data_IF_981667290578
#
_entry.id   IF_981667290578
#
_cell.length_a   1.000
_cell.length_b   1.000
_cell.length_c   1.000
_cell.angle_alpha   90.00
_cell.angle_beta   90.00
_cell.angle_gamma   90.00
#
_symmetry.space_group_name_H-M   'P 1'
#
loop_
_entity.id
_entity.type
_entity.pdbx_description
1 polymer ?
#
# COMPACT_ATOMS: atom_id res chain seq x y z
N UNK A 1 -7.61 35.29 -22.85
CA UNK A 1 -6.34 34.40 -22.84
C UNK A 1 -6.07 34.25 -21.94
N UNK A 2 -7.22 34.40 -20.58
CA UNK A 2 -7.03 34.39 -19.19
C UNK A 2 -7.69 33.12 -18.64
N UNK A 3 -8.41 32.42 -19.01
CA UNK A 3 -9.37 31.14 -18.40
C UNK A 3 -8.56 29.93 -18.58
N UNK A 4 -7.99 29.70 -19.82
CA UNK A 4 -7.12 28.52 -19.63
C UNK A 4 -5.85 28.48 -19.19
N UNK A 5 -5.14 29.69 -19.12
CA UNK A 5 -3.72 29.55 -18.29
C UNK A 5 -4.29 29.67 -16.75
N UNK A 6 -4.77 30.62 -16.29
CA UNK A 6 -5.24 29.75 -14.72
C UNK A 6 -5.76 28.30 -14.48
N UNK A 7 -6.49 27.80 -15.39
CA UNK A 7 -6.97 26.44 -15.19
C UNK A 7 -6.14 25.60 -15.00
N UNK A 8 -5.07 25.47 -16.29
CA UNK A 8 -3.49 24.74 -16.14
C UNK A 8 -2.69 25.22 -14.95
N UNK A 9 -2.47 25.99 -14.54
CA UNK A 9 -1.74 26.57 -13.26
C UNK A 9 -2.47 25.84 -12.19
N UNK A 10 -3.71 26.06 -12.40
CA UNK A 10 -4.20 25.14 -10.86
C UNK A 10 -4.18 23.92 -10.61
N UNK A 11 -3.95 22.78 -12.40
CA UNK A 11 -4.37 21.51 -12.20
C UNK A 11 -2.81 21.39 -11.75
N UNK A 12 -1.46 22.24 -12.63
CA UNK A 12 -0.58 21.90 -11.89
C UNK A 12 -0.19 22.06 -10.67
N UNK A 13 -0.53 22.71 -10.27
CA UNK A 13 -0.47 23.53 -8.50
C UNK A 13 -0.70 21.98 -7.18
N UNK A 14 -2.09 21.99 -7.50
CA UNK A 14 -2.94 20.48 -6.94
C UNK A 14 -1.75 19.33 -7.59
N UNK A 15 -1.49 19.00 -8.43
CA UNK A 15 -0.45 17.83 -8.60
C UNK A 15 0.71 17.73 -8.08
N UNK A 16 1.68 19.04 -7.70
CA UNK A 16 2.85 19.26 -7.16
C UNK A 16 2.39 18.92 -5.50
N UNK A 17 1.25 19.43 -5.46
CA UNK A 17 1.08 19.63 -3.81
C UNK A 17 1.02 17.59 -3.57
N UNK A 18 -0.08 17.00 -4.30
CA UNK A 18 -0.36 16.11 -4.22
C UNK A 18 1.03 15.33 -4.22
N UNK A 19 2.14 15.27 -4.87
CA UNK A 19 2.73 14.51 -5.14
C UNK A 19 3.77 14.96 -4.42
N UNK A 20 4.09 16.04 -3.80
CA UNK A 20 4.96 16.18 -2.10
C UNK A 20 4.39 15.47 -1.23
N UNK A 21 3.20 15.83 -1.10
CA UNK A 21 2.35 14.59 -0.17
C UNK A 21 2.67 13.74 -0.10
N UNK A 22 2.78 12.85 -1.08
CA UNK A 22 3.40 11.13 -1.33
C UNK A 22 4.73 11.02 -0.65
N UNK A 23 5.67 12.38 -1.50
CA UNK A 23 7.29 11.98 -1.09
C UNK A 23 7.28 12.29 0.59
N UNK A 24 6.72 13.37 0.98
CA UNK A 24 6.67 13.27 2.73
C UNK A 24 6.08 11.93 3.06
N UNK A 25 5.14 11.46 3.01
CA UNK A 25 4.71 10.18 3.62
C UNK A 25 5.98 9.04 3.34
N UNK A 26 6.15 8.98 2.01
CA UNK A 26 7.88 8.05 2.65
C UNK A 26 8.47 8.38 2.45
N UNK A 27 9.11 9.72 2.91
CA UNK A 27 10.08 10.42 3.86
C UNK A 27 10.14 9.87 5.48
N UNK A 28 8.70 9.12 5.52
CA UNK A 28 8.43 9.25 7.31
C UNK A 28 9.56 8.67 8.17
N UNK A 29 10.07 8.82 9.20
CA UNK A 29 11.53 8.35 10.25
C UNK A 29 11.09 7.12 10.21
N UNK A 30 9.72 6.32 10.70
CA UNK A 30 9.42 4.96 10.68
C UNK A 30 8.49 4.35 9.85
N UNK A 31 7.78 5.07 8.34
CA UNK A 31 7.06 4.71 7.57
C UNK A 31 7.69 3.52 7.02
N UNK A 32 7.44 3.32 5.69
CA UNK A 32 7.54 1.46 4.74
C UNK A 32 8.93 1.70 4.19
N UNK A 33 9.87 2.69 4.21
CA UNK A 33 11.26 2.95 4.01
C UNK A 33 11.78 2.87 4.48
N UNK A 34 11.11 2.79 5.93
CA UNK A 34 12.13 2.66 7.06
C UNK A 34 12.22 1.02 7.30
N UNK A 35 11.39 0.28 7.01
CA UNK A 35 11.43 -0.87 7.01
C UNK A 35 13.06 -1.72 7.12
N UNK A 36 12.97 -2.90 7.83
CA UNK A 36 14.57 -3.31 7.83
C UNK A 36 14.35 -5.09 7.49
N UNK A 37 13.69 -5.47 7.67
CA UNK A 37 13.33 -6.93 8.35
C UNK A 37 11.66 -7.24 8.28
N UNK A 38 10.85 -8.28 7.48
CA UNK A 38 9.97 -9.15 7.61
C UNK A 38 10.13 -10.62 8.19
N UNK A 39 9.34 -10.57 9.57
CA UNK A 39 10.35 -12.32 10.31
C UNK A 39 8.54 -12.96 10.67
N UNK A 40 8.52 -14.00 9.70
CA UNK A 40 7.24 -15.37 10.20
C UNK A 40 7.64 -15.49 11.58
N UNK A 41 6.84 -15.60 12.22
CA UNK A 41 6.63 -16.06 13.31
C UNK A 41 6.01 -17.84 13.28
N UNK A 42 6.76 -19.11 14.17
CA UNK A 42 5.94 -20.20 14.02
C UNK A 42 5.87 -20.78 15.59
N UNK A 43 4.97 -21.73 15.59
CA UNK A 43 4.34 -21.83 17.05
C UNK A 43 5.43 -22.17 18.31
N UNK A 44 6.58 -22.35 17.67
CA UNK A 44 7.79 -22.26 18.82
C UNK A 44 8.43 -20.80 18.76
N UNK A 45 9.10 -20.84 20.09
CA UNK A 45 9.50 -19.52 20.79
C UNK A 45 10.91 -19.29 19.53
N UNK A 46 11.12 -18.72 18.69
CA UNK A 46 12.15 -17.87 18.08
C UNK A 46 12.92 -16.49 18.51
N UNK A 47 13.79 -17.13 18.68
CA UNK A 47 15.24 -15.52 18.29
C UNK A 47 15.45 -15.00 17.25
N UNK A 48 15.79 -13.74 16.98
CA UNK A 48 16.41 -12.88 15.97
C UNK A 48 17.65 -12.28 16.14
N UNK A 49 18.80 -12.31 15.51
CA UNK A 49 19.85 -11.39 15.34
C UNK A 49 19.32 -10.02 15.79
N UNK A 50 19.03 -9.29 15.04
CA UNK A 50 18.15 -8.06 15.08
C UNK A 50 16.82 -7.48 16.02
N UNK A 51 16.25 -8.73 16.81
CA UNK A 51 15.18 -8.01 17.27
C UNK A 51 15.27 -9.07 18.75
N UNK A 52 15.38 -8.57 19.70
CA UNK A 52 15.36 -9.22 21.30
C UNK A 52 14.45 -9.70 21.42
N UNK A 53 14.49 -10.67 22.56
CA UNK A 53 13.47 -11.63 22.93
C UNK A 53 13.17 -12.52 22.30
N UNK A 54 12.30 -13.62 22.77
CA UNK A 54 11.59 -14.89 21.78
C UNK A 54 10.02 -14.45 21.73
N UNK A 55 9.98 -14.70 20.74
CA UNK A 55 8.73 -14.73 19.38
C UNK A 55 8.24 -15.87 19.63
N UNK A 56 7.02 -15.95 19.52
CA UNK A 56 6.02 -17.03 18.88
C UNK A 56 4.19 -16.71 18.64
N UNK A 57 4.37 -16.94 17.53
CA UNK A 57 2.72 -17.41 17.21
C UNK A 57 2.19 -18.30 17.08
N UNK A 58 0.82 -18.49 17.47
CA UNK A 58 -0.08 -19.25 16.88
C UNK A 58 -1.56 -18.56 16.43
N UNK A 59 -2.67 -19.55 15.99
CA UNK A 59 -3.51 -19.62 15.22
C UNK A 59 -4.51 -18.46 16.07
N UNK A 60 -4.18 -18.06 17.00
CA UNK A 60 -5.38 -16.83 17.59
C UNK A 60 -4.42 -15.61 18.12
N UNK A 61 -2.55 -15.52 18.93
CA UNK A 61 -2.29 -14.84 19.21
C UNK A 61 -0.61 -14.99 18.92
N UNK A 62 0.44 -14.13 19.59
CA UNK A 62 1.58 -13.68 19.54
C UNK A 62 2.17 -13.48 20.75
N UNK A 63 2.79 -14.11 21.40
CA UNK A 63 3.65 -14.05 22.72
C UNK A 63 4.72 -13.87 22.47
N UNK A 64 5.35 -12.63 23.17
CA UNK A 64 7.04 -11.63 23.03
C UNK A 64 7.43 -12.21 24.91
N UNK A 65 8.17 -12.93 24.70
CA UNK A 65 9.05 -13.60 25.99
C UNK A 65 9.73 -12.58 25.69
N UNK A 66 10.55 -11.38 27.11
CA UNK A 66 11.56 -10.70 27.48
C UNK A 66 11.52 -10.33 28.39
N UNK A 67 13.17 -9.62 28.63
CA UNK A 67 13.16 -8.73 30.01
C UNK A 67 13.20 -7.11 29.94
N UNK A 68 13.22 -6.48 30.65
CA UNK A 68 13.41 -4.98 30.81
C UNK A 68 14.82 -4.80 30.78
N UNK A 69 15.28 -5.56 30.14
CA UNK A 69 17.16 -5.32 29.48
C UNK A 69 16.94 -5.35 28.20
N UNK A 70 16.09 -5.68 27.32
CA UNK A 70 16.10 -5.68 26.26
C UNK A 70 14.98 -4.39 25.29
N UNK A 71 14.31 -3.42 26.18
CA UNK A 71 14.08 -2.07 25.62
C UNK A 71 12.70 -2.60 24.75
N UNK A 72 12.20 -3.55 24.92
CA UNK A 72 10.51 -3.90 24.53
C UNK A 72 9.74 -2.89 25.47
N UNK A 73 8.49 -2.01 24.58
CA UNK A 73 7.78 -1.60 25.44
C UNK A 73 6.21 -1.93 24.66
N UNK A 74 5.16 -1.76 25.04
CA UNK A 74 4.09 -2.02 24.53
C UNK A 74 3.68 -0.84 25.56
N UNK A 75 2.58 0.35 24.76
CA UNK A 75 1.72 1.29 24.92
C UNK A 75 2.54 2.06 26.59
N UNK A 76 3.92 2.23 26.20
CA UNK A 76 4.81 2.54 27.08
C UNK A 76 4.78 1.67 28.96
N UNK A 77 4.45 0.51 28.49
CA UNK A 77 5.01 -0.42 29.44
C UNK A 77 5.95 -1.60 29.03
N UNK A 78 7.40 -1.66 29.96
CA UNK A 78 7.91 -2.60 29.58
C UNK A 78 7.75 -4.00 29.62
N UNK A 79 8.05 -4.82 28.69
CA UNK A 79 8.17 -6.20 29.06
C UNK A 79 9.12 -6.89 29.63
N UNK A 80 8.23 -7.65 30.92
CA UNK A 80 9.23 -7.82 32.04
C UNK A 80 8.19 -9.42 31.85
N UNK A 81 8.92 -10.34 31.37
CA UNK A 81 8.39 -12.02 31.09
C UNK A 81 7.06 -11.66 29.56
N UNK A 82 6.50 -12.98 29.62
CA UNK A 82 5.68 -13.07 28.59
C UNK A 82 4.08 -12.19 28.80
N UNK A 83 4.07 -11.80 27.16
CA UNK A 83 3.09 -11.00 26.97
C UNK A 83 2.58 -11.10 25.68
N UNK A 84 1.30 -11.15 25.52
CA UNK A 84 0.12 -11.63 24.36
C UNK A 84 -0.24 -10.56 23.41
N UNK A 85 -0.01 -10.21 22.30
CA UNK A 85 -0.54 -9.57 21.24
C UNK A 85 -1.53 -10.52 20.24
N UNK A 86 -2.48 -9.80 19.91
CA UNK A 86 -3.50 -10.41 19.56
C UNK A 86 -3.90 -9.91 18.18
N UNK A 87 -2.91 -10.00 17.15
CA UNK A 87 -3.17 -8.93 15.86
C UNK A 87 -4.55 -9.66 14.77
N UNK A 88 -5.69 -8.43 14.32
CA UNK A 88 -6.41 -8.98 13.60
C UNK A 88 -5.92 -9.19 12.01
N UNK A 89 -6.74 -9.99 11.70
CA UNK A 89 -6.57 -10.84 10.04
C UNK A 89 -6.56 -9.48 9.38
N UNK A 90 -6.08 -9.06 8.48
CA UNK A 90 -5.67 -7.83 7.05
C UNK A 90 -5.73 -6.65 7.94
N UNK A 91 -5.96 -6.36 9.21
CA UNK A 91 -5.64 -5.37 10.20
C UNK A 91 -4.61 -4.79 10.11
N UNK A 92 -4.40 -3.18 10.69
CA UNK A 92 -3.14 -2.54 10.46
C UNK A 92 -2.44 -3.41 11.78
N UNK A 93 -0.89 -3.10 11.81
CA UNK A 93 -0.52 -4.20 12.93
C UNK A 93 -0.34 -3.26 14.20
N UNK A 94 -0.29 -4.25 15.37
CA UNK A 94 -0.04 -4.26 16.45
C UNK A 94 1.45 -3.64 16.90
N UNK A 95 1.58 -2.25 17.94
CA UNK A 95 3.37 -1.70 17.65
C UNK A 95 3.95 -2.44 19.01
N UNK A 96 4.74 -2.91 19.30
CA UNK A 96 6.22 -2.93 20.00
C UNK A 96 7.12 -2.40 19.85
N UNK A 97 7.54 -1.09 20.50
CA UNK A 97 8.51 -0.43 20.58
C UNK A 97 10.08 -1.13 21.41
N UNK A 98 11.12 -0.92 20.97
CA UNK A 98 12.24 -1.56 20.76
C UNK A 98 13.54 -0.23 20.69
N UNK A 99 13.32 0.58 21.78
CA UNK A 99 13.94 2.02 21.57
C UNK A 99 14.03 3.02 20.52
N UNK A 100 14.46 3.60 19.71
CA UNK A 100 13.93 4.10 18.89
C UNK A 100 13.38 3.17 17.52
N UNK A 101 13.27 1.89 17.54
CA UNK A 101 12.75 1.01 16.96
C UNK A 101 11.12 0.68 16.85
N UNK A 102 10.57 0.62 15.72
CA UNK A 102 8.99 -0.07 16.13
C UNK A 102 9.20 -1.63 15.44
N UNK A 103 8.44 -2.76 16.34
CA UNK A 103 8.16 -3.91 15.91
C UNK A 103 6.70 -3.96 15.30
N UNK A 104 5.89 -3.60 14.28
CA UNK A 104 5.05 -3.76 13.52
C UNK A 104 4.59 -5.16 13.93
N UNK A 105 3.33 -5.76 14.52
CA UNK A 105 3.72 -7.22 14.72
C UNK A 105 1.45 -7.52 13.55
N UNK A 106 2.24 -7.94 12.25
CA UNK A 106 1.05 -8.58 11.68
C UNK A 106 0.12 -9.67 11.40
N UNK A 107 -0.86 -10.04 11.24
CA UNK A 107 -1.38 -11.32 10.81
C UNK A 107 -2.37 -11.02 9.43
N UNK A 108 -2.12 -12.28 8.12
CA UNK A 108 -1.69 -11.98 7.09
C UNK A 108 -2.02 -13.96 6.27
N UNK A 109 -3.33 -13.30 6.25
CA UNK A 109 -3.77 -15.26 5.36
C UNK A 109 -3.58 -16.09 6.60
N UNK A 110 -3.61 -15.61 8.16
CA UNK A 110 -3.40 -16.80 9.16
C UNK A 110 -2.26 -16.99 10.07
N UNK A 111 -1.07 -16.39 9.25
CA UNK A 111 0.13 -16.52 9.28
C UNK A 111 0.64 -14.98 10.12
N UNK A 112 1.17 -15.35 10.51
CA UNK A 112 1.74 -13.95 12.03
C UNK A 112 3.19 -13.34 11.49
N UNK A 113 3.06 -12.51 10.74
CA UNK A 113 5.02 -11.67 10.93
C UNK A 113 4.94 -10.61 11.91
N UNK A 114 6.20 -10.21 11.58
CA UNK A 114 6.93 -9.32 12.68
C UNK A 114 7.76 -8.44 11.35
N UNK A 115 7.64 -7.30 11.78
CA UNK A 115 8.06 -5.82 10.77
C UNK A 115 8.64 -4.89 11.57
N UNK A 116 10.17 -5.07 11.13
CA UNK A 116 11.53 -3.84 11.83
C UNK A 116 11.11 -2.50 11.16
N UNK A 117 10.93 -1.82 11.51
CA UNK A 117 10.81 -0.05 11.01
C UNK A 117 12.41 0.22 12.22
N UNK A 118 13.21 0.82 11.38
CA UNK A 118 14.09 1.65 11.47
C UNK A 118 14.26 2.72 11.06
N UNK A 119 14.32 3.62 11.92
CA UNK A 119 14.68 5.60 11.21
C UNK A 119 16.12 5.20 10.37
N UNK A 120 17.38 4.59 10.31
CA UNK A 120 18.80 4.44 10.28
C UNK A 120 18.24 3.46 8.83
N UNK A 121 17.83 2.98 8.68
CA UNK A 121 17.20 1.81 6.87
C UNK A 121 17.73 2.96 5.63
N UNK A 122 18.82 1.89 5.32
CA UNK A 122 19.53 2.57 4.21
C UNK A 122 18.07 3.01 2.97
N UNK A 123 17.19 2.00 2.92
CA UNK A 123 16.48 2.58 1.55
C UNK A 123 15.98 4.44 2.18
N UNK A 124 15.66 4.33 3.58
CA UNK A 124 15.22 6.12 3.67
C UNK A 124 16.13 7.01 3.43
N UNK A 125 17.23 6.45 3.87
CA UNK A 125 18.54 7.39 3.32
C UNK A 125 18.75 7.94 2.10
N UNK A 126 18.47 7.11 1.26
CA UNK A 126 18.30 6.84 -0.09
C UNK A 126 17.49 7.64 -0.77
N UNK A 127 16.46 7.50 0.07
CA UNK A 127 15.05 7.98 -0.97
C UNK A 127 15.49 9.46 -1.39
N UNK A 128 14.74 9.88 -2.72
CA UNK A 128 15.07 10.90 -3.38
C UNK A 128 13.89 11.62 -4.03
N UNK A 129 12.52 10.80 -3.58
CA UNK A 129 11.20 10.98 -4.56
C UNK A 129 10.76 10.19 -5.13
N UNK A 130 9.82 9.88 -5.39
CA UNK A 130 8.82 9.03 -5.66
C UNK A 130 8.87 9.52 -7.83
N UNK A 131 9.72 8.69 -8.83
CA UNK A 131 9.32 9.28 -10.34
C UNK A 131 8.26 9.29 -10.62
N UNK A 132 7.30 10.31 -11.34
CA UNK A 132 6.30 10.11 -12.06
C UNK A 132 6.66 10.52 -14.06
N UNK A 133 5.23 9.99 -14.47
CA UNK A 133 5.31 10.66 -15.54
C UNK A 133 4.96 12.28 -15.52
N UNK A 134 5.25 13.01 -16.45
CA UNK A 134 4.77 14.50 -16.56
C UNK A 134 3.11 14.90 -16.52
N UNK A 135 2.72 15.35 -15.64
CA UNK A 135 1.35 15.39 -15.52
C UNK A 135 0.65 15.94 -16.95
N UNK A 136 -0.48 14.97 -17.15
CA UNK A 136 -1.80 15.55 -18.35
C UNK A 136 -2.96 15.83 -18.07
N UNK A 137 -3.41 16.27 -18.27
CA UNK A 137 -5.33 16.82 -18.06
C UNK A 137 -5.76 15.80 -19.04
N UNK A 138 -5.52 15.28 -19.96
CA UNK A 138 -5.97 14.12 -20.96
C UNK A 138 -6.28 12.99 -20.31
N UNK A 139 -5.46 12.28 -18.74
CA UNK A 139 -5.59 11.01 -18.00
C UNK A 139 -6.26 11.29 -17.20
N UNK A 140 -7.13 12.79 -17.01
CA UNK A 140 -8.52 12.85 -16.21
C UNK A 140 -10.03 12.41 -17.15
N UNK A 141 -10.12 10.92 -16.69
CA UNK A 141 -11.26 10.73 -17.34
C UNK A 141 -12.46 10.61 -16.94
N UNK A 142 -13.67 10.43 -17.72
CA UNK A 142 -15.07 10.73 -17.19
C UNK A 142 -15.29 9.53 -17.30
N UNK A 143 -16.05 9.03 -15.96
CA UNK A 143 -16.55 7.30 -15.87
C UNK A 143 -18.16 7.50 -15.44
N UNK A 144 -18.63 6.44 -15.21
CA UNK A 144 -19.58 6.43 -14.85
C UNK A 144 -19.49 4.62 -14.15
N UNK A 145 -20.15 4.84 -12.44
CA UNK A 145 -20.00 3.88 -11.48
C UNK A 145 -21.41 3.15 -11.44
N UNK A 146 -21.50 1.84 -11.60
CA UNK A 146 -22.98 0.86 -11.48
C UNK A 146 -22.44 -0.01 -10.42
N UNK A 147 -23.39 0.22 -9.50
CA UNK A 147 -22.85 -0.43 -8.52
C UNK A 147 -23.64 -2.08 -8.16
N UNK A 148 -22.96 -2.80 -7.53
CA UNK A 148 -23.75 -4.17 -7.47
C UNK A 148 -24.73 -4.33 -6.70
N UNK A 149 -25.89 -5.18 -6.74
CA UNK A 149 -27.11 -5.20 -6.03
C UNK A 149 -26.77 -5.82 -4.94
N UNK A 150 -25.77 -6.17 -4.78
CA UNK A 150 -25.20 -6.94 -2.69
C UNK A 150 -23.54 -6.61 -3.79
N UNK A 151 -22.73 -6.34 -2.36
CA UNK A 151 -21.64 -5.78 -2.37
C UNK A 151 -20.75 -7.18 -2.18
N UNK A 152 -20.01 -7.23 -3.16
CA UNK A 152 -19.52 -8.60 -3.31
C UNK A 152 -17.68 -9.10 -2.88
N UNK A 153 -17.39 -9.99 -2.42
CA UNK A 153 -15.71 -10.21 -1.96
C UNK A 153 -14.97 -10.60 -2.92
N UNK A 154 -13.67 -9.54 -3.66
CA UNK A 154 -13.22 -9.73 -4.83
C UNK A 154 -12.12 -10.74 -3.90
N UNK A 155 -11.26 -11.79 -3.95
CA UNK A 155 -9.96 -12.07 -3.39
C UNK A 155 -8.93 -11.87 -4.35
N UNK A 156 -7.78 -11.36 -4.43
CA UNK A 156 -6.66 -11.79 -4.94
C UNK A 156 -5.32 -12.10 -4.50
N UNK A 157 -4.58 -12.75 -5.15
CA UNK A 157 -3.31 -12.91 -4.55
C UNK A 157 -2.29 -11.89 -4.04
N UNK A 158 -1.31 -11.94 -3.44
CA UNK A 158 -0.26 -10.97 -2.71
C UNK A 158 0.88 -11.11 -3.48
N UNK A 159 1.89 -9.70 -2.92
CA UNK A 159 3.17 -10.05 -4.12
C UNK A 159 4.39 -10.56 -2.98
N UNK A 160 3.97 -11.02 -1.80
CA UNK A 160 4.23 -12.73 -0.97
C UNK A 160 3.44 -14.03 -1.48
N UNK A 161 4.17 -14.76 -1.76
CA UNK A 161 3.65 -16.53 -2.37
C UNK A 161 2.93 -16.72 -0.92
N UNK A 162 1.45 -17.53 -1.46
CA UNK A 162 0.63 -17.98 -0.26
C UNK A 162 -0.13 -17.01 0.37
N UNK A 163 -0.13 -15.53 0.04
CA UNK A 163 -0.79 -14.55 0.71
C UNK A 163 -1.85 -14.14 -0.21
N UNK A 164 -2.92 -13.50 0.54
CA UNK A 164 -4.24 -13.23 -0.43
C UNK A 164 -5.14 -11.83 0.51
N UNK A 165 -5.83 -11.47 -0.48
CA UNK A 165 -6.27 -10.12 -0.17
C UNK A 165 -7.50 -10.03 -0.22
N UNK A 166 -8.81 -9.91 0.39
CA UNK A 166 -9.87 -9.61 0.32
C UNK A 166 -10.68 -8.01 0.21
N UNK A 167 -10.94 -8.00 -0.75
CA UNK A 167 -11.38 -6.49 -1.40
C UNK A 167 -13.25 -6.64 -0.97
N UNK A 168 -13.53 -5.30 -0.72
CA UNK A 168 -14.94 -5.03 -0.80
C UNK A 168 -15.56 -4.30 -1.69
N UNK A 169 -15.86 -5.27 -3.23
CA UNK A 169 -16.06 -4.71 -4.45
C UNK A 169 -17.73 -4.04 -4.50
N UNK A 170 -18.04 -3.08 -4.53
CA UNK A 170 -18.90 -2.04 -4.30
C UNK A 170 -19.48 -2.18 -6.04
N UNK A 171 -18.75 -2.25 -7.02
CA UNK A 171 -19.30 -2.13 -8.47
C UNK A 171 -18.50 -2.15 -9.42
N UNK A 172 -18.72 -1.22 -10.61
CA UNK A 172 -18.00 -0.95 -12.25
C UNK A 172 -17.85 0.39 -11.97
N UNK A 173 -16.80 1.11 -12.60
CA UNK A 173 -16.53 2.33 -13.67
C UNK A 173 -16.80 1.84 -15.03
N UNK A 174 -16.75 2.23 -15.27
CA UNK A 174 -16.96 2.21 -17.15
C UNK A 174 -16.81 3.54 -17.72
N UNK A 175 -15.46 3.28 -18.74
CA UNK A 175 -15.27 4.41 -19.41
C UNK A 175 -14.79 4.54 -20.37
N UNK A 176 -14.76 5.79 -21.26
CA UNK A 176 -14.32 5.33 -22.81
C UNK A 176 -12.50 6.11 -23.10
N UNK A 177 -12.16 5.05 -23.85
CA UNK A 177 -10.54 5.64 -24.11
C UNK A 177 -10.51 4.99 -25.40
N UNK A 178 -9.78 5.78 -26.33
CA UNK A 178 -9.13 5.19 -27.73
C UNK A 178 -10.36 4.61 -28.56
N UNK A 179 -11.68 5.40 -28.33
CA UNK A 179 -12.86 4.69 -28.87
C UNK A 179 -13.30 3.29 -28.64
N UNK A 180 -12.82 3.13 -27.31
CA UNK A 180 -13.39 1.36 -26.66
C UNK A 180 -13.80 1.83 -25.64
N UNK A 181 -14.64 1.15 -25.11
CA UNK A 181 -15.28 1.26 -23.73
C UNK A 181 -14.67 0.22 -22.74
N UNK A 182 -13.95 0.16 -21.59
CA UNK A 182 -13.15 -0.36 -20.41
C UNK A 182 -14.26 -0.26 -19.18
N UNK A 183 -13.82 -1.21 -18.44
CA UNK A 183 -14.60 -1.17 -16.84
C UNK A 183 -13.36 -1.85 -16.21
N UNK A 184 -13.10 -1.21 -14.77
CA UNK A 184 -13.02 -1.51 -13.51
C UNK A 184 -13.83 -1.68 -11.96
N UNK A 185 -13.24 -2.84 -11.53
CA UNK A 185 -13.82 -3.31 -10.54
C UNK A 185 -13.59 -1.91 -9.29
N UNK A 186 -14.34 -1.36 -8.93
CA UNK A 186 -14.20 -0.24 -7.90
C UNK A 186 -14.78 -1.34 -6.41
N UNK A 187 -13.53 -0.57 -5.65
CA UNK A 187 -13.81 -1.36 -4.40
C UNK A 187 -13.92 0.02 -3.21
N UNK A 188 -13.93 -0.44 -1.91
CA UNK A 188 -14.46 0.48 -1.05
C UNK A 188 -13.14 1.93 -0.84
N UNK A 189 -13.78 2.65 -1.02
CA UNK A 189 -12.17 3.55 -0.57
C UNK A 189 -13.04 4.55 0.97
N UNK A 190 -12.06 5.80 0.93
CA UNK A 190 -12.98 6.71 2.55
C UNK A 190 -13.64 7.23 1.62
N UNK A 191 -14.53 8.21 2.74
CA UNK A 191 -15.17 9.25 2.33
C UNK A 191 -16.54 8.55 1.12
N UNK A 192 -17.00 7.04 1.73
CA UNK A 192 -17.81 6.91 0.39
C UNK A 192 -17.40 6.66 -1.27
N UNK A 193 -15.85 7.04 -1.28
CA UNK A 193 -15.28 7.21 -2.67
C UNK A 193 -14.56 5.73 -3.03
N UNK A 194 -13.73 5.59 -3.70
CA UNK A 194 -12.96 4.04 -3.97
C UNK A 194 -12.06 4.10 -4.49
N UNK A 195 -10.96 3.03 -4.14
CA UNK A 195 -9.96 2.51 -4.76
C UNK A 195 -10.12 1.38 -5.69
N UNK A 196 -9.38 1.67 -6.35
CA UNK A 196 -9.27 0.40 -8.07
C UNK A 196 -7.49 0.37 -8.14
N UNK A 197 -7.73 -1.18 -7.33
CA UNK A 197 -5.80 -1.60 -8.28
C UNK A 197 -6.11 -1.73 -9.44
N UNK A 198 -5.19 -1.86 -10.08
CA UNK A 198 -5.36 -1.80 -11.68
C UNK A 198 -3.52 -2.00 -12.31
N UNK A 199 -3.54 -2.47 -13.02
CA UNK A 199 -2.48 -3.05 -14.57
C UNK A 199 -2.81 -2.42 -15.73
N UNK A 200 -2.11 -1.90 -16.04
CA UNK A 200 -1.74 -1.65 -17.62
C UNK A 200 -0.95 -1.97 -18.51
N UNK A 201 -0.41 -1.35 -19.85
CA UNK A 201 0.51 -1.89 -20.79
C UNK A 201 1.82 -1.13 -20.22
N UNK A 202 1.86 -0.09 -19.58
CA UNK A 202 3.53 0.15 -18.68
C UNK A 202 3.74 -0.34 -17.54
N UNK A 203 3.09 -1.51 -17.19
CA UNK A 203 3.02 -2.44 -15.56
C UNK A 203 3.99 -3.58 -15.69
N UNK A 204 5.26 -3.68 -15.20
CA UNK A 204 6.74 -3.91 -15.38
C UNK A 204 7.37 -3.28 -16.05
N UNK A 205 7.61 -2.51 -16.93
CA UNK A 205 8.20 -1.83 -18.00
C UNK A 205 8.26 -0.61 -17.14
N UNK A 206 7.90 0.68 -17.07
CA UNK A 206 7.84 1.93 -16.63
C UNK A 206 7.17 1.89 -15.35
N UNK A 207 6.25 1.46 -14.98
CA UNK A 207 5.72 1.24 -13.47
C UNK A 207 5.49 0.03 -13.10
N UNK A 208 5.20 -0.25 -11.73
CA UNK A 208 5.00 -1.47 -11.10
C UNK A 208 4.59 -2.63 -10.86
N UNK A 209 4.77 -3.64 -11.34
CA UNK A 209 4.15 -5.00 -11.67
C UNK A 209 3.12 -5.18 -11.27
N UNK A 210 2.72 -5.33 -10.13
CA UNK A 210 1.80 -5.87 -9.63
C UNK A 210 0.85 -5.25 -9.38
N UNK A 211 0.51 -3.94 -8.88
CA UNK A 211 -0.51 -3.22 -9.37
C UNK A 211 -0.54 -1.28 -9.09
N UNK A 212 -0.84 -0.38 -9.36
CA UNK A 212 -0.90 0.29 -8.90
C UNK A 212 -2.25 1.08 -8.30
N UNK A 213 -2.22 1.98 -7.45
CA UNK A 213 -3.60 2.38 -6.76
C UNK A 213 -4.43 3.34 -7.15
N UNK A 214 -5.30 3.72 -7.56
CA UNK A 214 -6.35 4.86 -8.27
C UNK A 214 -7.53 5.33 -7.43
N UNK A 215 -7.32 6.60 -6.43
CA UNK A 215 -8.01 6.67 -5.64
C UNK A 215 -9.24 7.81 -6.41
N UNK A 216 -10.85 7.12 -5.97
CA UNK A 216 -12.06 8.14 -6.71
C UNK A 216 -12.30 8.52 -6.33
N UNK A 217 -13.32 9.79 -5.89
CA UNK A 217 -13.90 10.40 -5.09
C UNK A 217 -15.51 9.70 -4.90
N UNK A 218 -16.25 10.04 -3.62
CA UNK A 218 -17.64 9.36 -4.18
C UNK A 218 -18.83 9.73 -5.65
N UNK A 219 -19.06 8.94 -6.17
CA UNK A 219 -19.80 9.09 -6.93
C UNK A 219 -20.92 10.59 -7.04
N UNK A 220 -21.21 11.47 -8.62
CA UNK A 220 -22.01 12.32 -7.88
C UNK A 220 -23.39 11.43 -8.24
N UNK A 221 -24.49 12.46 -8.19
CA UNK A 221 -25.78 12.06 -8.72
C UNK A 221 -25.93 11.02 -10.30
N UNK A 222 -26.23 10.09 -10.08
CA UNK A 222 -26.37 9.72 -11.68
C UNK A 222 -25.23 8.93 -12.17
N UNK A 223 -24.18 8.45 -11.02
CA UNK A 223 -23.26 7.38 -11.15
C UNK A 223 -21.88 8.21 -11.73
N UNK A 224 -22.02 9.32 -11.99
CA UNK A 224 -20.74 10.34 -12.82
C UNK A 224 -19.44 10.28 -11.46
N UNK A 225 -18.14 9.72 -11.82
CA UNK A 225 -17.17 10.03 -11.60
C UNK A 225 -16.05 9.99 -12.22
N UNK A 226 -15.06 10.92 -11.59
CA UNK A 226 -13.70 11.05 -12.21
C UNK A 226 -11.78 10.33 -12.09
N UNK A 227 -11.84 9.64 -12.95
CA UNK A 227 -10.82 8.27 -13.04
C UNK A 227 -9.43 9.35 -13.28
N UNK A 228 -8.92 10.08 -11.88
CA UNK A 228 -7.73 10.86 -12.65
C UNK A 228 -6.27 9.81 -12.52
N UNK A 229 -5.87 9.51 -13.86
CA UNK A 229 -4.81 8.96 -13.49
C UNK A 229 -3.28 9.39 -13.17
N UNK A 230 -3.33 10.83 -13.53
CA UNK A 230 -2.12 11.84 -12.81
C UNK A 230 -2.20 11.41 -11.48
N UNK A 231 -2.77 11.02 -10.62
CA UNK A 231 -2.99 10.36 -9.35
C UNK A 231 -2.92 8.76 -8.85
N UNK A 232 -2.69 8.27 -9.94
CA UNK A 232 -2.11 6.91 -9.97
C UNK A 232 -0.89 6.65 -9.09
N UNK A 233 -0.86 5.85 -8.09
CA UNK A 233 0.15 6.06 -6.83
C UNK A 233 0.35 4.26 -6.93
N UNK A 234 1.90 3.82 -6.31
CA UNK A 234 2.24 2.84 -6.10
C UNK A 234 1.77 2.64 -4.64
N UNK A 235 1.66 1.30 -4.73
CA UNK A 235 1.47 0.91 -3.20
C UNK A 235 2.78 0.22 -2.50
N UNK A 236 2.73 0.77 -1.45
CA UNK A 236 4.19 0.21 -0.38
C UNK A 236 5.60 -1.06 -1.10
N UNK A 237 4.66 -2.24 -1.39
CA UNK A 237 5.54 -2.85 -2.10
C UNK A 237 6.28 -2.23 -3.51
N UNK A 238 6.08 -1.27 -4.05
CA UNK A 238 6.73 -0.92 -5.02
C UNK A 238 8.63 -0.33 -4.67
N UNK A 239 8.13 0.03 -3.09
CA UNK A 239 9.45 0.45 -2.35
C UNK A 239 10.17 -0.45 -1.26
N UNK A 240 9.35 -1.68 -0.55
CA UNK A 240 10.28 -2.51 -0.29
C UNK A 240 9.41 -3.74 -0.18
N UNK A 241 10.50 -4.52 -0.19
CA UNK A 241 9.95 -6.30 -0.16
C UNK A 241 9.46 -6.49 0.80
N UNK A 242 9.48 -6.24 2.08
CA UNK A 242 8.95 -6.44 3.42
C UNK A 242 7.15 -6.15 3.73
N UNK A 243 6.84 -5.09 2.39
CA UNK A 243 5.49 -5.34 2.51
C UNK A 243 4.53 -6.23 1.32
N UNK A 244 3.14 -6.71 2.01
CA UNK A 244 2.33 -7.79 1.72
C UNK A 244 1.14 -7.13 0.85
N UNK A 245 1.59 -6.36 -0.01
CA UNK A 245 0.84 -5.89 -1.01
C UNK A 245 -0.56 -6.80 -1.53
N UNK A 246 -1.62 -6.84 -2.33
CA UNK A 246 -2.19 -7.38 -3.03
C UNK A 246 -1.78 -7.21 -4.51
N UNK A 247 -2.19 -7.83 -5.43
CA UNK A 247 -2.32 -7.64 -6.65
C UNK A 247 -3.59 -7.62 -7.43
N UNK A 248 -3.03 -6.27 -8.44
CA UNK A 248 -4.27 -6.29 -9.28
C UNK A 248 -5.49 -7.39 -9.98
N UNK A 249 -6.53 -6.99 -9.75
CA UNK A 249 -7.49 -8.40 -10.53
C UNK A 249 -7.23 -8.64 -11.62
N UNK A 250 -7.31 -9.65 -12.25
CA UNK A 250 -7.53 -9.81 -13.66
C UNK A 250 -8.34 -8.42 -14.75
N UNK A 251 -9.60 -8.95 -14.19
CA UNK A 251 -10.54 -8.20 -14.26
C UNK A 251 -9.96 -5.71 -14.07
N UNK A 252 -9.49 -5.98 -13.66
CA UNK A 252 -8.37 -4.03 -13.50
C UNK A 252 -7.10 -4.91 -14.42
N UNK A 253 -7.28 -5.08 -15.39
CA UNK A 253 -6.08 -4.89 -16.52
C UNK A 253 -6.12 -4.36 -17.79
N UNK A 254 -6.19 -3.02 -17.88
CA UNK A 254 -5.86 -1.94 -18.78
C UNK A 254 -5.31 -2.62 -20.18
N UNK A 255 -5.80 -2.60 -21.15
CA UNK A 255 -5.27 -3.34 -22.13
C UNK A 255 -3.83 -2.22 -22.68
N UNK A 256 -3.95 -0.96 -22.66
CA UNK A 256 -3.27 0.03 -23.27
C UNK A 256 -2.44 0.69 -22.10
N UNK A 257 -1.12 1.84 -22.51
CA UNK A 257 -0.63 2.26 -21.87
C UNK A 257 -0.52 3.77 -21.47
N UNK A 258 -0.77 3.08 -19.73
CA UNK A 258 -1.22 4.32 -18.75
C UNK A 258 0.00 5.33 -18.46
N UNK A 259 0.27 6.20 -19.35
CA UNK A 259 1.25 6.87 -19.00
C UNK A 259 1.30 8.26 -18.04
N UNK A 260 0.56 8.07 -16.88
CA UNK A 260 0.53 9.24 -15.68
C UNK A 260 0.45 8.42 -14.72
N UNK A 261 0.87 9.34 -14.03
CA UNK A 261 0.85 9.53 -11.89
C UNK A 261 2.45 8.81 -11.48
N UNK A 262 2.73 7.82 -10.90
CA UNK A 262 4.09 7.45 -10.47
C UNK A 262 4.50 6.22 -11.29
N UNK A 263 5.55 6.41 -11.22
CA UNK A 263 6.98 5.39 -12.62
C UNK A 263 7.37 3.79 -10.99
N UNK A 264 7.91 3.57 -11.56
CA UNK A 264 8.88 2.61 -10.51
C UNK A 264 9.77 2.71 -9.93
N UNK A 265 9.45 3.26 -8.60
CA UNK A 265 10.74 3.39 -7.72
C UNK A 265 12.61 2.70 -8.05
N UNK A 266 13.23 3.99 -8.29
CA UNK A 266 14.51 3.74 -8.14
C UNK A 266 15.60 2.45 -7.42
N UNK A 267 14.89 2.87 -6.58
CA UNK A 267 15.74 1.80 -5.22
C UNK A 267 14.55 1.13 -4.79
N UNK A 268 14.79 -0.36 -4.85
CA UNK A 268 14.27 -1.38 -4.07
C UNK A 268 15.22 -1.91 -3.08
N UNK A 269 14.80 -2.12 -2.02
CA UNK A 269 16.02 -2.85 -1.46
C UNK A 269 16.22 -4.31 -1.84
N UNK A 270 17.81 -4.62 -2.29
CA UNK A 270 18.28 -5.52 -2.74
C UNK A 270 18.70 -6.22 -1.47
N UNK A 271 17.61 -6.62 -0.39
CA UNK A 271 17.82 -7.32 0.76
C UNK A 271 16.82 -8.13 1.33
N UNK A 272 15.91 -9.09 0.26
CA UNK A 272 15.47 -10.08 0.55
C UNK A 272 15.80 -11.18 1.32
N UNK A 273 15.91 -11.05 2.91
CA UNK A 273 16.22 -12.37 3.66
C UNK A 273 15.47 -13.82 2.89
N UNK A 274 16.31 -14.92 2.09
CA UNK A 274 15.58 -16.17 2.37
C UNK A 274 15.11 -16.60 3.57
#
# INVERSE_FOLDING_TARGET
>A
MTVTDTSTSTFTGEWNAWHASRDATFSEPLGWLSLTALLWLVDTDSTFTDLPGAWRADANAVVVTATPADDLSIDGVAVDGSLTLNPIEGAPGLIVKQGARLVEVIRRTGEVALRIHDSSAPALAQFSGIPTFEPNPQWRIEGVFTAFEEARTVTTGAVVEGLEHHHDARGTISFEHDGATHTLIAFAGKDNGFHILFTDATSGLSTYPAARSLHVSAPEPGGAVALDFNRASNLPCAFTDYATCPVAPAENRLPFAVEAGEKTPKTRDGSAPR
#
